data_IF_209866998340
#
_entry.id   IF_209866998340
#
_cell.length_a   1.000
_cell.length_b   1.000
_cell.length_c   1.000
_cell.angle_alpha   90.00
_cell.angle_beta   90.00
_cell.angle_gamma   90.00
#
_symmetry.space_group_name_H-M   'P 1'
#
loop_
_entity.id
_entity.type
_entity.pdbx_description
1 polymer ?
#
# COMPACT_ATOMS: atom_id res chain seq x y z
N UNK A 1 -20.41 -10.98 -41.08
CA UNK A 1 -20.32 -9.84 -40.91
C UNK A 1 -20.29 -8.97 -41.34
N UNK A 2 -20.51 -7.52 -41.06
CA UNK A 2 -21.53 -6.50 -42.12
C UNK A 2 -20.51 -6.06 -42.92
N UNK A 3 -20.52 -5.46 -43.55
CA UNK A 3 -19.48 -5.26 -44.65
C UNK A 3 -19.32 -3.70 -44.80
N UNK A 4 -18.49 -3.11 -44.33
CA UNK A 4 -18.43 -1.39 -44.14
C UNK A 4 -18.18 -1.05 -45.12
N UNK A 5 -18.96 -0.07 -45.70
CA UNK A 5 -18.39 0.49 -47.13
C UNK A 5 -17.44 1.90 -46.51
N UNK A 6 -16.74 1.66 -47.91
CA UNK A 6 -15.40 2.69 -47.66
C UNK A 6 -15.42 4.09 -46.94
N UNK A 7 -17.17 4.41 -47.35
CA UNK A 7 -17.27 6.32 -47.12
C UNK A 7 -17.48 5.38 -45.08
N UNK A 8 -17.99 4.76 -44.90
CA UNK A 8 -17.69 4.76 -43.68
C UNK A 8 -16.66 4.17 -42.81
N UNK A 9 -15.99 3.61 -43.26
CA UNK A 9 -14.40 3.50 -42.82
C UNK A 9 -13.62 4.86 -42.47
N UNK A 10 -13.63 5.55 -43.75
CA UNK A 10 -13.44 7.15 -43.70
C UNK A 10 -13.87 7.75 -42.68
N UNK A 11 -15.16 7.62 -42.16
CA UNK A 11 -16.05 8.64 -41.60
C UNK A 11 -15.78 8.33 -40.52
N UNK A 12 -15.82 7.13 -39.55
CA UNK A 12 -15.86 6.54 -38.09
C UNK A 12 -15.29 7.23 -37.09
N UNK A 13 -13.63 8.16 -37.35
CA UNK A 13 -13.02 8.71 -37.00
C UNK A 13 -14.10 9.84 -36.45
N UNK A 14 -14.39 10.47 -37.75
CA UNK A 14 -15.17 11.88 -37.07
C UNK A 14 -16.53 11.82 -36.23
N UNK A 15 -17.40 10.68 -36.53
CA UNK A 15 -17.90 10.27 -35.58
C UNK A 15 -18.15 9.71 -34.47
N UNK A 16 -16.56 9.22 -34.20
CA UNK A 16 -16.03 8.70 -33.02
C UNK A 16 -15.76 10.11 -32.11
N UNK A 17 -15.21 11.26 -33.29
CA UNK A 17 -14.93 12.54 -32.28
C UNK A 17 -16.25 13.01 -31.66
N UNK A 18 -17.53 13.10 -32.68
CA UNK A 18 -18.54 13.62 -32.32
C UNK A 18 -19.13 13.32 -31.35
N UNK A 19 -18.90 11.82 -31.49
CA UNK A 19 -19.73 10.94 -30.52
C UNK A 19 -18.66 11.18 -29.22
N UNK A 20 -17.41 11.40 -28.70
CA UNK A 20 -16.89 11.21 -27.43
C UNK A 20 -17.16 12.84 -27.03
N UNK A 21 -17.35 13.86 -28.39
CA UNK A 21 -17.50 15.15 -27.37
C UNK A 21 -18.98 15.16 -27.02
N UNK A 22 -20.04 14.51 -27.82
CA UNK A 22 -21.35 14.47 -27.01
C UNK A 22 -20.98 13.92 -25.88
N UNK A 23 -20.45 12.52 -25.37
CA UNK A 23 -20.61 11.96 -24.19
C UNK A 23 -20.57 12.98 -22.43
N UNK A 24 -19.43 13.75 -22.82
CA UNK A 24 -19.45 14.69 -21.80
C UNK A 24 -20.05 16.25 -21.85
N UNK A 25 -20.78 16.87 -23.22
CA UNK A 25 -21.32 17.73 -23.64
C UNK A 25 -22.66 17.72 -22.94
N UNK A 26 -23.30 18.51 -22.27
CA UNK A 26 -24.45 18.87 -21.71
C UNK A 26 -25.51 19.63 -22.95
N UNK A 27 -26.61 19.21 -23.85
CA UNK A 27 -27.39 20.15 -25.04
C UNK A 27 -27.34 21.72 -24.40
N UNK A 28 -28.27 21.82 -23.31
CA UNK A 28 -28.32 23.21 -22.20
C UNK A 28 -27.78 22.92 -20.95
N UNK A 29 -27.44 24.23 -20.60
CA UNK A 29 -27.01 24.50 -19.07
C UNK A 29 -28.23 25.30 -18.29
N UNK A 30 -28.87 25.05 -17.58
CA UNK A 30 -30.11 25.64 -17.12
C UNK A 30 -29.25 26.58 -15.48
N UNK A 31 -29.71 27.61 -15.30
CA UNK A 31 -29.24 27.88 -13.47
C UNK A 31 -30.57 28.35 -12.78
N UNK A 32 -30.50 27.00 -12.39
CA UNK A 32 -31.44 26.60 -10.96
C UNK A 32 -30.53 27.51 -9.73
N UNK A 33 -31.77 28.49 -9.11
CA UNK A 33 -31.21 29.37 -7.95
C UNK A 33 -31.44 28.40 -6.94
N UNK A 34 -32.27 26.98 -7.07
CA UNK A 34 -32.39 26.37 -5.51
C UNK A 34 -31.21 25.14 -5.29
N UNK A 35 -30.83 24.77 -6.86
CA UNK A 35 -29.86 23.66 -6.67
C UNK A 35 -28.27 24.88 -6.66
N UNK A 36 -28.28 26.18 -6.83
CA UNK A 36 -26.88 26.94 -6.15
C UNK A 36 -27.35 27.04 -4.74
N UNK A 37 -28.83 27.47 -4.34
CA UNK A 37 -28.42 27.34 -2.67
C UNK A 37 -27.89 26.68 -2.14
N UNK A 38 -28.83 25.10 -2.51
CA UNK A 38 -27.96 23.73 -1.64
C UNK A 38 -26.36 23.29 -2.27
N UNK A 39 -25.81 24.40 -3.21
CA UNK A 39 -24.58 23.89 -3.29
C UNK A 39 -23.95 25.39 -2.41
N UNK A 40 -24.30 25.97 -2.14
CA UNK A 40 -23.89 27.59 -1.43
C UNK A 40 -23.77 26.96 0.03
N UNK A 41 -25.14 26.18 0.32
CA UNK A 41 -25.10 25.68 2.01
C UNK A 41 -24.90 24.67 2.22
N UNK A 42 -25.41 23.44 1.28
CA UNK A 42 -24.54 21.74 1.46
C UNK A 42 -23.27 21.73 1.68
N UNK A 43 -22.54 22.24 2.17
CA UNK A 43 -20.63 21.75 2.09
C UNK A 43 -20.75 20.70 3.09
N UNK A 44 -21.47 20.44 4.49
CA UNK A 44 -21.56 19.61 5.23
C UNK A 44 -22.08 18.49 4.54
N UNK A 45 -22.62 18.37 3.83
CA UNK A 45 -23.73 17.21 2.73
C UNK A 45 -22.35 16.70 1.61
N UNK A 46 -21.80 17.79 1.01
CA UNK A 46 -20.42 17.49 0.04
C UNK A 46 -19.53 16.81 0.70
N UNK A 47 -18.87 17.37 1.57
CA UNK A 47 -17.82 16.56 2.34
C UNK A 47 -18.24 14.82 3.13
N UNK A 48 -19.32 15.21 3.66
CA UNK A 48 -20.11 13.55 3.76
C UNK A 48 -19.95 12.69 2.46
N UNK A 49 -20.18 13.40 1.25
CA UNK A 49 -20.42 12.67 0.02
C UNK A 49 -18.92 12.58 -0.22
N UNK A 50 -18.25 13.24 -0.25
CA UNK A 50 -16.71 12.90 -0.94
C UNK A 50 -16.08 11.87 0.34
N UNK A 51 -16.31 11.75 1.67
CA UNK A 51 -16.10 10.98 2.34
C UNK A 51 -16.55 9.11 2.18
N UNK A 52 -18.26 9.26 1.65
CA UNK A 52 -18.57 7.79 1.48
C UNK A 52 -18.26 7.34 -0.13
N UNK A 53 -17.66 8.17 -0.99
CA UNK A 53 -17.27 8.04 -2.44
C UNK A 53 -15.49 7.22 -2.19
N UNK A 54 -14.84 8.28 -1.21
CA UNK A 54 -13.46 7.50 -0.64
C UNK A 54 -13.48 6.81 -0.13
N UNK A 55 -14.30 6.02 0.57
CA UNK A 55 -14.51 4.76 1.30
C UNK A 55 -15.68 3.77 0.51
N UNK A 56 -16.18 3.98 -0.75
CA UNK A 56 -16.75 3.16 -1.82
C UNK A 56 -15.46 2.63 -3.09
N UNK A 57 -15.15 4.05 -3.29
CA UNK A 57 -14.03 3.62 -3.95
C UNK A 57 -12.68 2.40 -3.14
N UNK A 58 -12.53 2.72 -2.11
CA UNK A 58 -11.29 1.57 -1.12
C UNK A 58 -11.82 0.35 -1.08
N UNK A 59 -13.11 0.12 -0.37
CA UNK A 59 -13.86 -1.07 -0.61
C UNK A 59 -13.54 -1.89 -2.04
N UNK A 60 -14.16 -1.24 -3.20
CA UNK A 60 -14.28 -1.58 -4.75
C UNK A 60 -12.91 -2.13 -5.09
N UNK A 61 -11.40 -1.23 -4.59
CA UNK A 61 -10.46 -1.60 -4.82
C UNK A 61 -10.00 -2.91 -3.94
N UNK A 62 -10.39 -2.75 -2.80
CA UNK A 62 -10.37 -3.87 -2.04
C UNK A 62 -10.83 -5.39 -2.16
N UNK A 63 -11.91 -5.26 -2.62
CA UNK A 63 -12.58 -6.51 -3.74
C UNK A 63 -11.83 -7.23 -4.58
N UNK A 64 -11.18 -5.94 -5.59
CA UNK A 64 -11.07 -6.31 -6.74
C UNK A 64 -9.30 -7.25 -6.23
N UNK A 65 -8.42 -6.73 -5.38
CA UNK A 65 -7.48 -7.23 -4.65
C UNK A 65 -7.57 -8.79 -4.01
N UNK A 66 -8.85 -8.86 -3.23
CA UNK A 66 -9.35 -9.86 -2.86
C UNK A 66 -9.69 -10.67 -4.29
N UNK A 67 -10.32 -10.57 -5.08
CA UNK A 67 -10.77 -11.70 -6.45
C UNK A 67 -8.89 -11.85 -6.77
N UNK A 68 -8.33 -10.79 -7.06
CA UNK A 68 -7.13 -10.96 -7.46
C UNK A 68 -6.17 -12.11 -7.03
N UNK A 69 -6.34 -11.72 -6.01
CA UNK A 69 -5.48 -13.55 -4.71
C UNK A 69 -6.83 -14.22 -5.16
N UNK A 70 -7.52 -14.43 -4.85
CA UNK A 70 -7.88 -15.44 -4.88
C UNK A 70 -8.34 -16.07 -6.46
N UNK A 71 -7.67 -15.81 -7.23
CA UNK A 71 -6.96 -16.22 -8.49
C UNK A 71 -5.75 -16.52 -8.87
N UNK A 72 -4.91 -15.86 -8.13
CA UNK A 72 -3.83 -16.53 -7.95
C UNK A 72 -3.51 -17.38 -7.28
N UNK A 73 -4.13 -17.79 -5.86
CA UNK A 73 -4.18 -19.14 -5.34
C UNK A 73 -4.80 -20.28 -6.06
N UNK A 74 -5.61 -20.31 -7.19
CA UNK A 74 -6.14 -21.02 -7.73
C UNK A 74 -5.66 -21.29 -8.45
N UNK A 75 -4.72 -20.45 -9.11
CA UNK A 75 -3.19 -20.58 -10.38
C UNK A 75 -2.15 -21.57 -9.99
N UNK A 76 -1.53 -20.86 -8.77
CA UNK A 76 -0.93 -21.88 -7.95
C UNK A 76 -0.96 -23.03 -7.66
N UNK A 77 -2.47 -23.43 -6.82
CA UNK A 77 -2.46 -24.40 -6.90
C UNK A 77 -2.80 -25.06 -8.29
N UNK A 78 -3.46 -25.00 -9.22
CA UNK A 78 -3.36 -25.93 -10.20
C UNK A 78 -2.32 -26.10 -11.17
N UNK A 79 -1.07 -25.51 -10.89
CA UNK A 79 0.07 -25.26 -11.32
C UNK A 79 1.10 -26.51 -10.48
N UNK A 80 1.00 -26.55 -8.99
CA UNK A 80 1.25 -27.62 -7.91
C UNK A 80 0.70 -28.83 -7.96
N UNK A 81 -0.77 -28.85 -8.37
CA UNK A 81 -1.21 -30.33 -8.89
C UNK A 81 -0.66 -30.43 -10.64
N UNK A 82 -0.58 -29.86 -11.31
CA UNK A 82 -0.06 -30.18 -12.93
C UNK A 82 1.48 -30.50 -12.39
N UNK A 83 1.81 -29.96 -11.52
CA UNK A 83 3.30 -30.47 -11.60
C UNK A 83 3.25 -31.48 -10.38
N UNK A 84 2.80 -31.68 -9.78
CA UNK A 84 2.18 -33.23 -9.10
C UNK A 84 2.06 -34.79 -10.53
N UNK A 85 1.34 -34.05 -10.61
CA UNK A 85 0.84 -35.07 -12.45
C UNK A 85 1.94 -35.26 -13.34
N UNK A 86 3.08 -34.28 -13.52
CA UNK A 86 3.88 -34.31 -14.25
C UNK A 86 4.70 -35.47 -13.47
N UNK A 87 5.36 -35.17 -12.33
CA UNK A 87 6.31 -35.93 -11.49
C UNK A 87 5.33 -37.44 -11.82
N UNK A 88 4.39 -37.20 -10.84
CA UNK A 88 3.58 -38.72 -11.19
C UNK A 88 3.99 -39.62 -11.68
N UNK A 89 3.40 -39.28 -13.43
CA UNK A 89 3.96 -39.32 -14.56
C UNK A 89 5.21 -40.10 -14.76
N UNK A 90 6.52 -39.23 -14.15
CA UNK A 90 7.43 -39.47 -14.74
C UNK A 90 7.90 -40.44 -13.70
N UNK A 91 7.59 -40.24 -12.51
CA UNK A 91 8.25 -41.46 -11.73
C UNK A 91 7.17 -43.32 -11.70
N UNK A 92 6.39 -43.21 -12.46
CA UNK A 92 5.56 -43.70 -12.99
C UNK A 92 6.29 -44.90 -14.75
N UNK A 93 7.24 -44.05 -15.17
CA UNK A 93 8.07 -44.19 -16.07
C UNK A 93 6.62 -44.96 -17.13
N UNK A 94 5.86 -43.96 -17.04
CA UNK A 94 4.69 -44.43 -18.42
C UNK A 94 4.90 -44.15 -19.97
N UNK A 95 6.15 -43.33 -20.10
CA UNK A 95 6.45 -42.52 -21.01
C UNK A 95 6.69 -43.82 -22.02
N UNK A 96 7.17 -44.93 -21.69
CA UNK A 96 7.93 -46.38 -22.59
C UNK A 96 6.33 -47.31 -22.96
N UNK A 97 5.51 -47.24 -22.11
CA UNK A 97 4.24 -47.82 -22.23
C UNK A 97 3.00 -46.99 -22.61
N UNK A 98 2.94 -46.16 -22.93
CA UNK A 98 1.82 -44.93 -23.42
C UNK A 98 1.62 -44.74 -24.97
N UNK A 99 2.88 -44.51 -25.22
CA UNK A 99 3.34 -44.76 -27.01
C UNK A 99 3.40 -45.63 -27.69
N UNK A 100 3.29 -47.10 -26.89
CA UNK A 100 3.13 -48.20 -28.02
C UNK A 100 1.58 -48.53 -27.65
N UNK A 101 0.80 -47.92 -26.57
CA UNK A 101 -0.31 -48.22 -26.36
C UNK A 101 -1.71 -46.87 -27.06
N UNK A 102 -1.24 -46.15 -27.73
CA UNK A 102 -1.23 -44.88 -28.88
C UNK A 102 -2.10 -45.64 -29.92
N UNK A 103 -0.88 -46.73 -30.52
CA UNK A 103 -1.11 -46.80 -31.82
C UNK A 103 -2.01 -48.07 -31.70
N UNK A 104 -3.00 -48.48 -30.36
CA UNK A 104 -4.30 -50.02 -30.58
C UNK A 104 -5.40 -49.01 -30.16
N UNK A 105 -5.88 -48.82 -31.47
CA UNK A 105 -7.52 -48.77 -31.22
C UNK A 105 -8.36 -48.79 -29.45
N UNK A 106 -9.29 -48.03 -29.34
CA UNK A 106 -10.86 -48.34 -28.54
C UNK A 106 -11.28 -46.61 -28.39
N UNK A 107 -12.37 -46.78 -29.25
CA UNK A 107 -13.40 -46.91 -29.48
C UNK A 107 -14.14 -46.10 -28.22
N UNK A 108 -15.35 -45.69 -28.83
CA UNK A 108 -16.35 -44.41 -27.98
C UNK A 108 -16.93 -44.68 -26.71
N UNK A 109 -16.77 -44.79 -25.25
CA UNK A 109 -17.03 -45.15 -24.34
C UNK A 109 -18.06 -44.05 -23.05
N UNK A 110 -19.09 -43.75 -23.62
CA UNK A 110 -19.88 -42.56 -23.35
C UNK A 110 -20.24 -43.18 -21.89
N UNK A 111 -19.77 -42.97 -20.63
CA UNK A 111 -20.39 -43.45 -19.55
C UNK A 111 -21.29 -41.96 -18.66
N UNK A 112 -22.06 -41.96 -18.48
CA UNK A 112 -22.99 -41.07 -17.84
C UNK A 112 -22.94 -41.90 -16.31
N UNK A 113 -22.37 -41.68 -15.51
CA UNK A 113 -22.99 -41.84 -13.72
C UNK A 113 -23.41 -40.75 -12.83
N UNK A 114 -24.35 -40.72 -12.78
CA UNK A 114 -24.82 -39.55 -11.33
C UNK A 114 -24.38 -40.85 -10.38
N UNK A 115 -23.84 -39.33 -9.62
CA UNK A 115 -23.71 -40.43 -7.77
C UNK A 115 -22.55 -39.21 -7.14
N UNK A 116 -23.91 -38.50 -6.75
CA UNK A 116 -23.91 -37.79 -5.11
C UNK A 116 -22.84 -38.45 -4.30
N UNK A 117 -21.78 -36.76 -4.42
CA UNK A 117 -20.72 -36.35 -3.21
C UNK A 117 -21.25 -36.39 -1.89
N UNK A 118 -21.16 -37.50 -0.59
CA UNK A 118 -21.21 -37.56 0.61
C UNK A 118 -20.59 -36.71 1.01
N UNK A 119 -20.75 -36.03 2.37
CA UNK A 119 -19.55 -34.83 2.69
C UNK A 119 -18.33 -35.37 3.97
N UNK A 120 -17.75 -35.02 4.25
CA UNK A 120 -16.50 -35.33 4.85
C UNK A 120 -16.98 -36.23 5.73
N UNK A 121 -16.47 -36.73 6.51
CA UNK A 121 -15.89 -37.62 8.00
C UNK A 121 -14.49 -37.01 8.62
N UNK A 122 -14.78 -36.70 9.38
CA UNK A 122 -13.84 -36.02 10.68
C UNK A 122 -13.79 -36.81 11.84
N UNK A 123 -12.36 -36.62 11.77
CA UNK A 123 -11.48 -37.21 12.83
C UNK A 123 -11.10 -38.66 13.28
N UNK A 124 -9.55 -39.15 12.90
CA UNK A 124 -9.14 -39.36 14.09
C UNK A 124 -7.65 -39.51 13.57
N UNK A 125 -7.12 -39.28 15.34
CA UNK A 125 -5.52 -38.79 15.47
C UNK A 125 -4.79 -40.51 15.49
N UNK A 126 -3.27 -40.02 15.05
CA UNK A 126 -2.08 -40.87 15.44
C UNK A 126 -1.69 -42.05 15.20
N UNK A 127 -0.56 -41.70 14.17
CA UNK A 127 0.85 -42.56 14.89
C UNK A 127 1.98 -41.97 14.58
N UNK A 128 2.89 -41.58 15.97
CA UNK A 128 4.32 -41.27 15.68
C UNK A 128 4.93 -42.35 15.51
N UNK A 129 5.91 -41.97 14.17
CA UNK A 129 7.47 -42.52 14.89
C UNK A 129 8.40 -42.12 14.11
N UNK A 130 9.77 -42.23 15.19
CA UNK A 130 11.39 -41.69 15.28
C UNK A 130 11.59 -41.62 14.11
N UNK A 131 12.94 -40.89 13.57
CA UNK A 131 14.22 -41.46 13.19
C UNK A 131 14.89 -40.08 13.80
N UNK A 132 16.50 -40.38 14.09
CA UNK A 132 17.42 -39.44 14.43
C UNK A 132 18.41 -38.56 13.63
N UNK A 133 19.03 -37.99 14.27
CA UNK A 133 20.66 -37.73 14.03
C UNK A 133 20.56 -36.40 12.91
N UNK A 134 20.86 -35.33 13.15
CA UNK A 134 22.29 -34.47 12.46
C UNK A 134 22.33 -33.44 13.36
N UNK A 135 23.32 -33.22 14.51
CA UNK A 135 24.28 -32.83 15.11
C UNK A 135 25.19 -31.72 13.94
N UNK A 136 24.89 -30.65 13.46
CA UNK A 136 25.56 -29.99 12.62
C UNK A 136 26.58 -28.56 13.57
N UNK A 137 27.31 -28.33 14.10
CA UNK A 137 28.02 -27.12 15.11
C UNK A 137 28.13 -26.38 14.44
N UNK A 138 27.68 -25.08 14.93
CA UNK A 138 28.16 -23.99 13.72
C UNK A 138 29.74 -23.49 14.19
N UNK A 139 29.83 -22.91 13.01
CA UNK A 139 30.98 -22.34 13.09
C UNK A 139 31.85 -21.23 13.86
N UNK A 140 30.57 -20.50 14.47
CA UNK A 140 30.95 -19.18 14.68
C UNK A 140 31.37 -18.94 16.23
N UNK A 141 32.58 -18.55 16.66
CA UNK A 141 33.22 -18.29 17.81
C UNK A 141 32.76 -17.17 18.47
N UNK A 142 31.97 -17.21 18.98
CA UNK A 142 31.38 -15.92 20.00
C UNK A 142 31.85 -15.62 21.00
N UNK A 143 32.39 -13.96 20.97
CA UNK A 143 32.32 -13.19 22.35
C UNK A 143 31.48 -12.45 22.52
N UNK A 144 30.45 -13.19 23.52
CA UNK A 144 28.91 -12.41 23.36
C UNK A 144 29.16 -11.55 25.06
N UNK A 145 28.30 -10.30 25.14
CA UNK A 145 28.77 -9.75 26.43
C UNK A 145 26.52 -9.61 26.83
N UNK A 146 26.72 -10.75 27.35
CA UNK A 146 26.15 -10.84 28.46
C UNK A 146 25.36 -10.44 28.90
N UNK A 147 24.38 -9.19 29.66
CA UNK A 147 23.51 -8.49 30.15
C UNK A 147 21.99 -8.91 30.59
N UNK A 148 22.54 -9.50 31.63
CA UNK A 148 21.35 -10.65 32.37
C UNK A 148 20.46 -9.94 33.49
N UNK A 149 18.63 -9.41 32.84
CA UNK A 149 17.84 -8.88 33.68
C UNK A 149 16.77 -9.56 34.13
N UNK A 150 16.54 -9.97 35.32
CA UNK A 150 15.24 -10.46 35.88
C UNK A 150 15.15 -11.82 35.71
N UNK A 151 15.49 -12.52 35.24
CA UNK A 151 15.04 -14.15 35.40
C UNK A 151 14.18 -14.91 34.50
N UNK A 152 13.95 -14.09 33.86
CA UNK A 152 12.72 -14.89 32.37
C UNK A 152 12.94 -14.46 31.37
N UNK A 153 13.87 -13.27 31.14
CA UNK A 153 14.07 -12.80 29.48
C UNK A 153 15.47 -12.51 29.33
N UNK A 154 16.23 -13.44 28.63
CA UNK A 154 17.63 -13.07 28.27
C UNK A 154 17.49 -12.39 26.21
N UNK A 155 17.66 -11.42 26.33
CA UNK A 155 18.13 -10.56 25.15
C UNK A 155 19.35 -10.56 24.26
N UNK A 156 19.41 -11.27 23.49
CA UNK A 156 20.56 -11.27 22.91
C UNK A 156 20.87 -10.36 21.32
N UNK A 157 21.42 -9.11 22.17
CA UNK A 157 21.14 -8.03 20.85
C UNK A 157 22.76 -8.10 20.05
N UNK A 158 22.75 -8.14 19.05
CA UNK A 158 23.44 -8.14 17.86
C UNK A 158 24.05 -6.58 17.38
N UNK A 159 25.05 -6.27 17.81
CA UNK A 159 25.33 -4.88 16.92
C UNK A 159 25.78 -4.83 15.86
N UNK A 160 25.17 -4.81 14.60
CA UNK A 160 25.67 -5.07 13.10
C UNK A 160 26.70 -3.49 13.34
N UNK A 161 27.52 -4.17 12.96
CA UNK A 161 28.95 -3.10 12.42
C UNK A 161 27.91 -2.31 11.38
N UNK A 162 28.35 -0.87 11.44
CA UNK A 162 27.98 -0.50 9.98
C UNK A 162 28.69 -0.43 9.19
N UNK A 163 27.69 -1.14 8.09
CA UNK A 163 28.55 -1.76 6.70
C UNK A 163 28.58 0.00 5.55
N UNK A 164 29.82 -0.60 5.55
CA UNK A 164 31.21 0.73 5.32
C UNK A 164 30.39 0.90 3.25
N UNK A 165 30.01 -0.46 3.36
CA UNK A 165 29.96 -0.79 1.50
C UNK A 165 28.20 -0.09 1.29
N UNK A 166 28.05 0.79 1.60
CA UNK A 166 26.40 1.78 1.57
C UNK A 166 26.29 1.94 0.08
N UNK A 167 27.09 2.26 -0.85
CA UNK A 167 27.08 2.64 -2.49
C UNK A 167 26.91 1.41 -3.19
N UNK A 168 27.60 0.12 -2.41
CA UNK A 168 27.34 -1.58 -3.22
C UNK A 168 25.82 -1.67 -2.04
N UNK A 169 25.23 -1.62 -1.46
CA UNK A 169 24.00 -1.70 -1.34
C UNK A 169 23.38 -1.57 -1.82
N UNK A 170 23.35 0.36 -2.23
CA UNK A 170 22.25 1.20 -3.21
C UNK A 170 22.61 0.79 -4.40
N UNK A 171 23.39 0.24 -5.45
CA UNK A 171 23.61 0.28 -6.42
C UNK A 171 22.72 -1.34 -6.81
N UNK A 172 22.73 -2.27 -5.75
CA UNK A 172 22.14 -3.61 -5.39
C UNK A 172 20.93 -3.50 -5.75
N UNK A 173 20.19 -2.76 -4.71
CA UNK A 173 18.79 -2.58 -5.05
C UNK A 173 18.49 -1.21 -5.86
N UNK A 174 19.11 -0.61 -6.91
CA UNK A 174 19.07 -0.22 -8.35
C UNK A 174 18.80 1.74 -7.25
N UNK A 175 19.29 1.92 -6.68
CA UNK A 175 18.90 3.12 -5.80
C UNK A 175 19.89 4.50 -5.96
N UNK A 176 19.86 5.31 -6.30
CA UNK A 176 20.96 6.63 -6.58
C UNK A 176 20.77 7.40 -5.84
N UNK A 177 21.86 7.22 -4.82
CA UNK A 177 22.41 8.10 -3.54
C UNK A 177 22.25 9.34 -4.22
N UNK A 178 23.29 10.00 -4.98
CA UNK A 178 22.45 11.30 -5.61
C UNK A 178 21.79 11.98 -6.00
N UNK A 179 20.29 11.00 -5.68
CA UNK A 179 18.73 12.12 -6.26
C UNK A 179 18.57 11.47 -4.95
N UNK A 180 18.56 11.03 -3.84
CA UNK A 180 18.41 10.35 -2.42
C UNK A 180 18.40 11.80 -2.03
N UNK A 181 19.13 12.53 -1.46
CA UNK A 181 19.11 13.72 -0.88
C UNK A 181 18.48 14.55 -1.93
N UNK A 182 18.55 14.85 -3.15
CA UNK A 182 17.40 15.69 -3.68
C UNK A 182 15.94 15.30 -3.43
N UNK A 183 15.86 14.13 -2.96
CA UNK A 183 14.31 13.41 -3.09
C UNK A 183 13.93 14.09 -1.49
N UNK A 184 14.54 13.76 -0.98
CA UNK A 184 14.69 13.89 0.92
C UNK A 184 14.47 15.48 0.90
N UNK A 185 14.95 16.13 0.43
CA UNK A 185 14.92 17.93 0.18
C UNK A 185 13.46 18.21 -0.45
N UNK A 186 13.22 17.36 -1.33
CA UNK A 186 11.90 17.91 -2.01
C UNK A 186 10.77 17.54 -1.01
N UNK A 187 10.63 16.48 -0.19
CA UNK A 187 10.14 15.49 0.53
C UNK A 187 9.54 16.76 1.71
N UNK A 188 10.57 16.72 2.22
CA UNK A 188 11.22 17.71 3.44
C UNK A 188 10.34 19.33 2.81
N UNK A 189 10.67 20.17 2.17
CA UNK A 189 10.29 21.05 1.53
C UNK A 189 8.21 20.75 1.06
N UNK A 190 7.97 19.91 0.34
CA UNK A 190 6.74 19.80 0.50
C UNK A 190 6.17 19.51 2.31
N UNK A 191 6.37 18.80 2.88
CA UNK A 191 5.78 18.51 3.90
C UNK A 191 5.83 19.69 5.58
N UNK A 192 6.93 20.79 4.71
CA UNK A 192 6.74 21.78 5.65
C UNK A 192 5.27 22.77 4.79
N UNK A 193 5.56 22.99 3.28
CA UNK A 193 4.52 23.55 2.79
C UNK A 193 3.19 23.19 3.22
N UNK A 194 2.92 21.98 2.90
CA UNK A 194 1.64 21.43 3.60
C UNK A 194 1.27 21.90 5.14
N UNK A 195 2.12 21.36 6.05
CA UNK A 195 2.12 21.92 7.14
C UNK A 195 1.84 23.26 7.25
N UNK A 196 2.56 24.65 7.04
CA UNK A 196 2.21 25.86 6.88
C UNK A 196 0.59 26.33 6.01
N UNK A 197 0.29 24.96 5.16
CA UNK A 197 -1.10 25.24 4.49
C UNK A 197 -2.00 24.92 5.55
N UNK A 198 -1.77 23.60 5.96
CA UNK A 198 -2.52 23.24 7.32
C UNK A 198 -2.82 24.00 8.30
N UNK A 199 -1.70 24.89 8.72
CA UNK A 199 -1.62 25.80 9.46
C UNK A 199 -1.03 25.14 11.14
N UNK A 200 -0.55 23.92 10.79
CA UNK A 200 0.03 23.12 12.16
C UNK A 200 1.29 23.27 12.37
N UNK A 201 2.09 24.25 11.15
CA UNK A 201 3.60 25.22 11.46
C UNK A 201 3.44 24.92 13.10
N UNK A 202 4.21 24.17 13.73
CA UNK A 202 5.15 24.13 15.37
C UNK A 202 6.33 24.63 15.97
N UNK A 203 6.22 26.11 14.71
CA UNK A 203 6.22 27.23 15.11
C UNK A 203 5.22 28.26 15.61
N UNK A 204 4.66 27.64 17.06
CA UNK A 204 3.77 27.93 17.92
C UNK A 204 4.52 29.61 18.41
N UNK A 205 4.27 30.43 17.48
CA UNK A 205 3.99 31.69 17.74
C UNK A 205 3.69 32.10 19.33
N UNK A 206 4.99 31.94 20.00
CA UNK A 206 4.21 32.17 21.41
C UNK A 206 3.47 33.02 21.49
N UNK A 207 1.94 32.46 22.25
CA UNK A 207 1.16 33.31 22.49
C UNK A 207 1.60 34.60 23.43
N UNK A 208 1.06 35.90 22.76
CA UNK A 208 2.29 37.14 23.63
C UNK A 208 1.34 37.10 25.25
N UNK A 209 2.39 36.64 25.95
CA UNK A 209 1.57 36.23 27.90
C UNK A 209 1.12 37.77 27.80
N UNK A 210 -0.72 37.46 27.95
CA UNK A 210 -1.46 38.49 28.23
C UNK A 210 -1.06 39.27 29.50
N UNK A 211 -0.35 40.34 29.36
CA UNK A 211 -0.07 41.28 30.35
C UNK A 211 -1.06 41.49 31.63
N UNK A 212 -0.66 40.66 32.58
CA UNK A 212 -1.54 40.78 33.86
C UNK A 212 -1.49 42.49 34.10
N UNK A 213 -2.10 43.49 33.98
CA UNK A 213 -1.83 44.87 34.08
C UNK A 213 -1.42 44.67 35.94
N UNK A 214 -0.15 44.62 35.52
CA UNK A 214 0.51 44.91 37.78
C UNK A 214 1.05 46.48 37.24
N UNK A 215 0.74 47.11 38.69
CA UNK A 215 1.45 47.88 38.96
C UNK A 215 3.10 47.70 38.72
N UNK A 216 3.75 48.50 38.03
CA UNK A 216 5.08 48.19 38.39
C UNK A 216 5.64 48.44 39.32
N UNK A 217 6.84 47.55 40.08
CA UNK A 217 7.48 47.25 41.10
C UNK A 217 7.95 48.70 41.26
N UNK A 218 8.01 48.89 42.89
CA UNK A 218 9.30 50.14 43.07
C UNK A 218 10.18 50.31 42.14
N UNK A 219 11.24 49.21 41.57
CA UNK A 219 12.52 49.27 41.22
C UNK A 219 11.96 49.65 39.25
N UNK A 220 11.21 48.84 38.96
CA UNK A 220 11.00 49.30 37.68
C UNK A 220 10.17 50.94 37.50
N UNK A 221 9.66 51.10 38.25
CA UNK A 221 8.99 52.88 38.50
C UNK A 221 10.40 53.13 38.47
N UNK A 222 11.77 53.13 39.10
CA UNK A 222 12.56 54.04 39.37
C UNK A 222 13.11 53.88 37.90
N UNK A 223 13.56 52.67 37.48
CA UNK A 223 13.88 52.58 36.18
C UNK A 223 13.05 53.25 34.66
N UNK A 224 11.94 53.55 35.16
CA UNK A 224 11.12 54.11 33.97
C UNK A 224 11.46 55.66 34.25
N UNK A 225 11.27 55.77 35.07
CA UNK A 225 11.44 57.34 35.55
C UNK A 225 13.42 58.13 35.48
N UNK A 226 14.22 56.89 35.53
CA UNK A 226 15.64 57.42 35.01
C UNK A 226 15.37 57.22 33.20
N UNK A 227 14.82 56.57 32.72
CA UNK A 227 14.89 56.63 31.57
C UNK A 227 14.16 57.49 30.74
N UNK A 228 12.83 57.62 31.37
CA UNK A 228 12.18 59.17 31.01
C UNK A 228 12.78 60.83 31.42
N UNK A 229 13.70 60.56 32.26
CA UNK A 229 14.50 61.52 32.33
C UNK A 229 15.92 62.30 31.84
N UNK A 230 16.04 60.50 31.49
CA UNK A 230 17.33 60.57 30.37
C UNK A 230 16.83 61.29 28.80
N UNK A 231 15.77 60.50 28.69
CA UNK A 231 14.94 61.01 27.18
C UNK A 231 14.92 62.56 27.35
N UNK A 232 14.15 63.05 28.35
CA UNK A 232 13.93 64.36 28.55
C UNK A 232 15.69 65.32 28.54
N UNK A 233 16.50 64.48 28.73
CA UNK A 233 17.84 65.41 28.88
C UNK A 233 18.20 65.42 27.25
N UNK A 234 18.20 64.44 26.84
CA UNK A 234 18.30 64.13 25.35
C UNK A 234 17.46 64.58 24.19
N UNK A 235 16.68 65.35 24.61
CA UNK A 235 15.66 66.60 23.84
C UNK A 235 16.83 67.95 25.15
#
# INVERSE_FOLDING_TARGET
MAVHTNRQILTRGKNYATKQSKKFGTDEVTFDKDSRLDYLTGFHKRKVQRQKKAQEFVKEQERLRKIEERQKIRQERKEIMEEQLKTFKEGLNLEADIEDAKKGEIDDFKVESDDSWHGFDSGKEDSDDDSDERNVRPILKKEAITETYDDSTTVEVETLEPNDNFEYLAHLNNVKLEKAEKVLNQSINRATKYAKFLGVDDKQKKKPKVKKFRYLTKNERRVNQRKANDNKRRR
#
